data_IF_867829520722
#
_entry.id   IF_867829520722
#
_cell.length_a   1.000
_cell.length_b   1.000
_cell.length_c   1.000
_cell.angle_alpha   90.00
_cell.angle_beta   90.00
_cell.angle_gamma   90.00
#
_symmetry.space_group_name_H-M   'P 1'
#
loop_
_entity.id
_entity.type
_entity.pdbx_description
1 polymer ?
#
# COMPACT_ATOMS: atom_id res chain seq x y z
N UNK A 1 -15.93 -10.59 20.49
CA UNK A 1 -14.97 -9.96 20.81
C UNK A 1 -15.40 -8.79 21.92
N UNK A 2 -14.42 -8.48 22.39
CA UNK A 2 -14.48 -7.51 24.08
C UNK A 2 -14.34 -6.26 23.51
N UNK A 3 -15.81 -5.34 23.55
CA UNK A 3 -15.08 -4.20 22.82
C UNK A 3 -15.55 -3.50 21.45
N UNK A 4 -16.05 -5.16 20.84
CA UNK A 4 -16.81 -4.56 19.44
C UNK A 4 -18.03 -4.60 19.48
N UNK A 5 -18.35 -4.49 18.31
CA UNK A 5 -20.04 -4.46 17.97
C UNK A 5 -20.41 -6.57 18.06
N UNK A 6 -21.03 -6.69 18.71
CA UNK A 6 -21.48 -8.14 18.38
C UNK A 6 -21.85 -9.00 17.26
N UNK A 7 -22.19 -7.85 16.20
CA UNK A 7 -22.43 -8.36 15.05
C UNK A 7 -21.34 -9.11 14.15
N UNK A 8 -20.32 -8.87 14.47
CA UNK A 8 -18.84 -9.38 14.26
C UNK A 8 -18.54 -10.73 15.28
N UNK A 9 -18.22 -11.99 14.17
CA UNK A 9 -17.66 -12.94 15.15
C UNK A 9 -16.55 -12.97 15.73
N UNK A 10 -15.44 -12.20 14.43
CA UNK A 10 -14.10 -12.25 14.99
C UNK A 10 -13.29 -10.90 14.27
N UNK A 11 -12.45 -10.76 14.35
CA UNK A 11 -11.52 -10.22 13.90
C UNK A 11 -11.31 -9.43 12.24
N UNK A 12 -11.08 -10.43 11.96
CA UNK A 12 -11.21 -10.78 10.44
C UNK A 12 -12.67 -10.35 10.13
N UNK A 13 -13.90 -10.74 10.24
CA UNK A 13 -15.35 -10.72 10.05
C UNK A 13 -15.76 -8.96 10.75
N UNK A 14 -15.12 -8.25 11.56
CA UNK A 14 -15.08 -6.75 11.52
C UNK A 14 -14.28 -6.23 10.86
N UNK A 15 -12.98 -6.33 10.39
CA UNK A 15 -12.34 -5.58 8.73
C UNK A 15 -13.13 -5.83 7.78
N UNK A 16 -13.40 -6.98 7.42
CA UNK A 16 -13.88 -6.82 6.21
C UNK A 16 -15.51 -6.63 6.57
N UNK A 17 -16.53 -6.75 7.23
CA UNK A 17 -18.02 -6.23 7.63
C UNK A 17 -17.64 -4.53 7.68
N UNK A 18 -16.85 -4.18 8.49
CA UNK A 18 -17.58 -2.76 8.17
C UNK A 18 -16.64 -1.85 7.04
N UNK A 19 -15.84 -2.83 5.89
CA UNK A 19 -14.85 -2.55 4.53
C UNK A 19 -16.35 -2.34 4.14
N UNK A 20 -17.38 -3.56 4.26
CA UNK A 20 -18.35 -4.22 3.10
C UNK A 20 -19.81 -2.72 3.40
N UNK A 21 -19.55 -2.65 4.79
CA UNK A 21 -20.75 -1.84 5.15
C UNK A 21 -20.81 -0.55 5.17
N UNK A 22 -19.12 0.16 4.85
CA UNK A 22 -19.14 1.82 5.06
C UNK A 22 -19.06 1.94 2.85
N UNK A 23 -18.36 1.25 2.48
CA UNK A 23 -18.26 1.29 0.83
C UNK A 23 -18.73 0.89 0.15
N UNK A 24 -19.39 -0.52 0.11
CA UNK A 24 -20.17 -1.15 -0.65
C UNK A 24 -21.67 -1.05 -0.30
N UNK A 25 -21.96 -0.74 1.11
CA UNK A 25 -23.29 -0.46 1.40
C UNK A 25 -23.31 0.93 1.25
N UNK A 26 -22.31 1.68 1.30
CA UNK A 26 -22.91 3.59 1.14
C UNK A 26 -23.24 3.62 2.40
N UNK A 27 -22.45 3.23 3.83
CA UNK A 27 -23.03 3.56 5.06
C UNK A 27 -21.76 4.36 5.30
N UNK A 28 -21.30 5.72 4.53
CA UNK A 28 -20.36 6.54 4.51
C UNK A 28 -20.35 7.05 5.97
N UNK A 29 -21.99 7.12 7.05
CA UNK A 29 -21.76 7.88 7.77
C UNK A 29 -21.10 7.15 9.17
N UNK A 30 -21.21 5.71 8.91
CA UNK A 30 -20.82 4.78 10.28
C UNK A 30 -19.41 4.96 9.74
N UNK A 31 -18.50 5.91 9.36
CA UNK A 31 -17.11 6.18 9.30
C UNK A 31 -16.89 6.77 10.69
N UNK A 32 -18.18 7.52 11.44
CA UNK A 32 -18.24 8.53 12.32
C UNK A 32 -18.02 7.04 13.79
N UNK A 33 -18.31 6.05 13.43
CA UNK A 33 -18.64 5.16 14.76
C UNK A 33 -17.77 3.73 14.22
N UNK A 34 -16.65 3.81 13.73
CA UNK A 34 -15.62 3.13 12.90
C UNK A 34 -14.47 3.24 12.83
N UNK A 35 -14.21 4.73 12.86
CA UNK A 35 -13.26 5.71 12.30
C UNK A 35 -13.09 6.40 13.77
N UNK A 36 -11.79 6.64 14.22
CA UNK A 36 -11.76 7.50 15.52
C UNK A 36 -11.75 8.69 14.77
N UNK A 37 -12.13 10.07 16.10
CA UNK A 37 -12.27 11.34 15.64
C UNK A 37 -11.08 11.89 15.11
N UNK A 38 -10.11 11.00 15.54
CA UNK A 38 -8.31 12.01 15.30
C UNK A 38 -7.76 10.78 14.71
N UNK A 39 -8.47 9.62 14.14
CA UNK A 39 -7.27 8.37 12.99
C UNK A 39 -5.96 9.43 12.50
N UNK A 40 -5.29 9.06 12.23
CA UNK A 40 -3.97 9.21 11.07
C UNK A 40 -4.28 7.85 10.20
N UNK A 41 -4.62 8.43 8.94
CA UNK A 41 -4.21 7.54 7.96
C UNK A 41 -3.27 7.73 6.59
N UNK A 42 -1.93 7.18 7.00
CA UNK A 42 -0.89 7.41 6.36
C UNK A 42 -0.88 6.09 4.59
N UNK A 43 -0.96 7.14 3.88
CA UNK A 43 -0.54 6.28 2.60
C UNK A 43 0.90 7.27 1.76
N UNK A 44 1.27 6.40 0.89
CA UNK A 44 2.32 7.20 0.00
C UNK A 44 2.64 8.60 -0.57
N UNK A 45 1.05 8.80 -0.87
CA UNK A 45 0.69 10.04 -1.20
C UNK A 45 0.87 11.46 -0.10
N UNK A 46 0.39 10.70 1.34
CA UNK A 46 -0.30 12.22 1.98
C UNK A 46 -0.35 11.13 3.20
N UNK A 47 -0.31 12.15 4.36
CA UNK A 47 -1.36 11.44 5.60
C UNK A 47 -2.29 12.69 5.66
N UNK A 48 -3.58 11.76 5.87
CA UNK A 48 -4.85 12.10 6.71
C UNK A 48 -5.26 12.19 8.02
N UNK A 49 -5.33 13.47 8.72
CA UNK A 49 -5.96 13.77 10.37
C UNK A 49 -6.81 13.31 10.57
N UNK A 50 -7.86 12.38 11.52
CA UNK A 50 -9.17 12.86 11.53
C UNK A 50 -10.38 12.18 10.42
N UNK A 51 -11.39 11.68 10.78
CA UNK A 51 -12.47 10.66 10.32
C UNK A 51 -13.21 12.00 9.14
N UNK A 52 -13.24 13.44 9.61
CA UNK A 52 -13.70 14.16 8.78
C UNK A 52 -12.58 13.52 7.38
N UNK A 53 -11.39 14.08 7.31
CA UNK A 53 -10.37 14.13 6.42
C UNK A 53 -10.95 12.67 5.46
N UNK A 54 -10.62 11.48 6.08
CA UNK A 54 -11.28 10.35 5.52
C UNK A 54 -12.95 10.46 5.13
N UNK A 55 -13.53 10.60 5.49
CA UNK A 55 -15.13 10.76 4.84
C UNK A 55 -14.85 11.44 3.93
N UNK A 56 -14.39 12.98 3.22
CA UNK A 56 -14.24 13.48 2.40
C UNK A 56 -13.61 13.07 1.01
N UNK A 57 -12.25 12.38 1.66
CA UNK A 57 -11.49 11.70 0.53
C UNK A 57 -12.34 10.11 0.04
N UNK A 58 -13.33 9.47 0.93
CA UNK A 58 -13.85 8.63 0.22
C UNK A 58 -15.09 9.07 -0.54
N UNK A 59 -15.99 10.17 -0.34
CA UNK A 59 -16.60 11.06 -1.36
C UNK A 59 -16.22 11.01 -2.56
N UNK A 60 -14.97 11.42 -2.63
CA UNK A 60 -13.95 12.16 -3.59
C UNK A 60 -14.10 10.66 -4.64
N UNK A 61 -13.05 9.86 -4.05
CA UNK A 61 -13.06 8.62 -4.59
C UNK A 61 -14.82 7.96 -4.90
N UNK A 62 -15.56 7.90 -4.67
CA UNK A 62 -16.90 7.64 -4.60
C UNK A 62 -17.94 8.56 -5.89
N UNK A 63 -17.14 9.80 -6.08
CA UNK A 63 -17.29 10.74 -7.24
C UNK A 63 -16.96 9.94 -8.33
N UNK A 64 -15.75 10.18 -8.57
CA UNK A 64 -15.01 9.34 -9.58
C UNK A 64 -15.07 7.70 -10.21
N UNK A 65 -15.57 6.82 -8.78
CA UNK A 65 -15.40 5.37 -9.17
C UNK A 65 -17.17 5.06 -8.19
N UNK A 66 -18.01 5.59 -8.92
CA UNK A 66 -19.68 5.40 -8.49
C UNK A 66 -19.74 3.91 -7.94
N UNK A 67 -19.51 3.04 -8.71
CA UNK A 67 -19.57 1.63 -8.99
C UNK A 67 -18.57 0.93 -8.02
N UNK A 68 -17.51 1.39 -7.39
CA UNK A 68 -16.01 0.96 -6.82
C UNK A 68 -16.52 -0.43 -6.01
N UNK A 69 -16.05 -1.44 -5.76
CA UNK A 69 -16.41 -2.49 -4.85
C UNK A 69 -14.96 -2.56 -4.41
N UNK A 70 -14.86 -3.25 -3.20
CA UNK A 70 -13.85 -4.08 -2.14
C UNK A 70 -13.98 -5.38 -1.75
N UNK A 71 -13.53 -5.98 -2.31
CA UNK A 71 -13.69 -7.46 -2.36
C UNK A 71 -12.36 -7.78 -0.85
N UNK A 72 -12.58 -8.29 0.08
CA UNK A 72 -11.52 -8.72 0.76
C UNK A 72 -10.73 -10.53 0.41
N UNK A 73 -10.14 -10.08 0.24
CA UNK A 73 -9.30 -11.35 -0.49
C UNK A 73 -8.50 -11.69 1.20
N UNK A 74 -7.57 -11.70 1.80
CA UNK A 74 -6.89 -12.05 3.18
C UNK A 74 -7.09 -10.67 4.40
N UNK A 75 -7.22 -11.68 5.39
CA UNK A 75 -6.99 -10.61 6.76
C UNK A 75 -6.18 -11.20 7.84
N UNK A 76 -4.67 -10.78 7.56
CA UNK A 76 -3.57 -11.18 8.28
C UNK A 76 -3.40 -10.36 9.60
N UNK A 77 -3.20 -10.98 11.01
CA UNK A 77 -3.92 -9.74 12.44
C UNK A 77 -2.95 -10.03 13.32
N UNK A 78 -2.64 -9.46 14.17
CA UNK A 78 -2.58 -9.83 15.42
C UNK A 78 -2.96 -8.95 16.58
N UNK A 79 -2.50 -9.35 18.37
CA UNK A 79 -3.19 -8.69 18.84
C UNK A 79 -4.42 -9.31 19.87
N UNK A 80 -4.82 -8.59 20.57
CA UNK A 80 -5.95 -8.78 21.55
C UNK A 80 -7.30 -7.86 21.58
N UNK A 81 -8.15 -8.15 21.81
CA UNK A 81 -9.03 -6.64 22.40
C UNK A 81 -9.10 -5.95 22.96
N UNK A 82 -8.39 -6.44 24.21
CA UNK A 82 -7.78 -5.72 25.67
C UNK A 82 -6.52 -4.40 25.74
N UNK A 83 -5.79 -5.05 24.40
CA UNK A 83 -4.54 -4.40 24.26
C UNK A 83 -4.49 -3.68 23.32
N UNK A 84 -5.40 -3.86 22.00
CA UNK A 84 -5.83 -3.45 20.35
C UNK A 84 -5.51 -4.37 19.38
N UNK A 85 -5.58 -4.40 18.57
CA UNK A 85 -5.85 -5.60 17.25
C UNK A 85 -5.15 -5.10 16.34
N UNK A 86 -3.99 -5.19 15.53
CA UNK A 86 -3.54 -4.67 14.20
C UNK A 86 -4.15 -5.56 12.77
N UNK A 87 -5.09 -5.42 12.02
CA UNK A 87 -4.78 -6.05 11.05
C UNK A 87 -4.11 -5.78 9.77
N UNK A 88 -3.62 -7.06 8.66
CA UNK A 88 -2.57 -5.98 7.88
C UNK A 88 -3.71 -6.97 6.77
N UNK A 89 -4.15 -6.74 5.74
CA UNK A 89 -5.55 -7.10 4.75
C UNK A 89 -5.02 -6.37 3.25
N UNK A 90 -5.44 -7.38 3.01
CA UNK A 90 -5.48 -7.35 1.47
C UNK A 90 -7.18 -7.10 0.77
N UNK A 91 -6.97 -6.43 -0.50
CA UNK A 91 -8.46 -6.11 -0.81
C UNK A 91 -8.01 -6.09 -2.52
N UNK A 92 -9.17 -6.85 -2.91
CA UNK A 92 -9.55 -6.22 -4.67
C UNK A 92 -10.49 -5.38 -5.30
N UNK A 93 -10.21 -4.20 -5.41
CA UNK A 93 -11.28 -3.17 -5.81
C UNK A 93 -11.35 -3.53 -7.44
N UNK A 94 -12.64 -3.40 -7.71
CA UNK A 94 -12.98 -2.83 -8.96
C UNK A 94 -13.96 -1.92 -9.29
N UNK A 95 -13.47 -1.34 -10.20
CA UNK A 95 -14.19 0.42 -10.47
C UNK A 95 -14.28 0.59 -11.96
N UNK A 96 -15.32 1.44 -12.37
CA UNK A 96 -15.79 2.27 -13.67
C UNK A 96 -14.88 3.52 -13.27
N UNK A 97 -14.28 4.60 -14.19
CA UNK A 97 -13.81 5.83 -14.23
C UNK A 97 -15.32 6.63 -14.81
N UNK A 98 -15.68 6.67 -14.18
CA UNK A 98 -17.31 7.40 -14.28
C UNK A 98 -17.25 8.66 -14.09
N UNK A 99 -16.59 9.28 -13.31
CA UNK A 99 -16.59 10.63 -12.85
C UNK A 99 -15.33 11.56 -13.16
N UNK A 100 -15.25 13.07 -13.07
CA UNK A 100 -14.02 13.68 -13.00
C UNK A 100 -13.79 13.67 -11.55
N UNK A 101 -12.25 13.72 -11.50
CA UNK A 101 -11.21 13.75 -10.41
C UNK A 101 -9.69 13.84 -10.38
N UNK A 102 -9.31 13.40 -9.25
CA UNK A 102 -8.01 12.85 -9.47
C UNK A 102 -7.13 12.48 -10.74
N UNK A 103 -8.08 11.54 -11.41
CA UNK A 103 -7.35 11.00 -12.77
C UNK A 103 -7.60 11.40 -13.40
N UNK A 104 -8.09 12.91 -13.86
CA UNK A 104 -8.75 13.67 -14.74
C UNK A 104 -10.21 13.31 -14.89
N UNK A 105 -10.30 13.42 -16.41
CA UNK A 105 -11.75 13.22 -17.01
C UNK A 105 -12.12 12.12 -16.99
N UNK A 106 -13.74 11.49 -17.09
CA UNK A 106 -13.96 10.16 -16.97
C UNK A 106 -13.67 9.63 -18.01
N UNK A 107 -12.87 8.22 -18.78
CA UNK A 107 -12.97 7.37 -19.05
C UNK A 107 -13.22 6.97 -19.61
N UNK A 108 -14.16 6.14 -18.83
CA UNK A 108 -15.17 5.07 -18.90
C UNK A 108 -14.83 3.72 -18.52
N UNK A 109 -13.44 4.09 -18.93
CA UNK A 109 -12.53 2.86 -18.46
C UNK A 109 -12.72 2.00 -16.90
N UNK A 110 -12.67 -0.06 -17.60
CA UNK A 110 -12.70 -0.48 -15.48
C UNK A 110 -11.56 -0.74 -15.68
N UNK A 111 -11.23 -0.79 -14.08
CA UNK A 111 -10.16 -1.02 -13.31
C UNK A 111 -10.14 -2.18 -12.59
N UNK A 112 -9.04 -2.56 -12.22
CA UNK A 112 -8.70 -3.56 -11.34
C UNK A 112 -7.58 -3.87 -10.25
N UNK A 113 -7.58 -3.43 -9.35
CA UNK A 113 -6.40 -3.15 -8.29
C UNK A 113 -6.39 -3.34 -7.46
N UNK A 114 -4.99 -3.93 -6.69
CA UNK A 114 -4.89 -4.28 -5.37
C UNK A 114 -4.50 -3.34 -4.19
N UNK A 115 -5.01 -3.58 -3.06
CA UNK A 115 -5.00 -2.45 -1.45
C UNK A 115 -4.67 -3.22 -0.79
N UNK A 116 -3.27 -3.06 -0.27
CA UNK A 116 -3.38 -3.39 1.24
C UNK A 116 -3.05 -2.61 2.34
N UNK A 117 -3.82 -2.62 3.26
CA UNK A 117 -3.87 -1.74 4.61
C UNK A 117 -3.51 -2.37 5.75
N UNK A 118 -2.72 -1.94 6.83
CA UNK A 118 -2.76 -2.15 8.26
C UNK A 118 -3.07 -1.13 8.67
N UNK A 119 -4.29 -1.35 9.69
CA UNK A 119 -5.53 -1.13 10.71
C UNK A 119 -5.31 -1.50 11.67
N UNK A 120 -4.51 -0.60 12.67
CA UNK A 120 -5.11 -1.09 14.11
C UNK A 120 -6.34 -0.71 14.65
N UNK A 121 -6.95 -1.73 15.78
CA UNK A 121 -8.36 -0.80 16.04
C UNK A 121 -8.48 -1.87 17.21
N UNK A 122 -9.39 -0.43 17.58
CA UNK A 122 -9.77 -1.11 19.42
C UNK A 122 -10.54 -0.38 19.93
N UNK A 123 -11.43 -1.17 21.16
CA UNK A 123 -13.27 -0.78 20.98
C UNK A 123 -13.99 -0.14 20.47
N UNK A 124 -13.87 -0.85 19.15
CA UNK A 124 -14.84 -0.89 17.97
C UNK A 124 -14.49 0.19 17.21
N UNK A 125 -13.40 0.90 17.32
CA UNK A 125 -13.02 1.59 16.10
C UNK A 125 -11.25 1.61 15.59
N UNK A 126 -11.23 2.10 14.17
CA UNK A 126 -9.90 2.27 13.90
C UNK A 126 -9.59 3.36 14.24
N UNK A 127 -8.07 3.48 14.88
CA UNK A 127 -7.63 4.72 15.46
C UNK A 127 -6.02 5.14 14.53
N UNK A 128 -5.81 3.98 13.71
CA UNK A 128 -4.06 4.34 13.09
C UNK A 128 -4.32 3.69 11.61
N UNK A 129 -3.50 3.75 10.97
CA UNK A 129 -3.74 3.20 9.51
C UNK A 129 -2.95 3.91 8.26
N UNK A 130 -2.12 2.39 7.77
CA UNK A 130 -1.46 2.52 6.40
C UNK A 130 -1.60 2.35 5.40
N UNK A 131 -1.90 2.53 4.26
CA UNK A 131 -2.97 2.41 3.17
C UNK A 131 -1.94 2.48 2.00
N UNK A 132 -1.93 1.52 1.40
CA UNK A 132 -1.14 1.40 -0.04
C UNK A 132 -2.36 0.58 -1.20
N UNK A 133 -2.53 1.59 -2.37
CA UNK A 133 -3.22 1.12 -3.22
C UNK A 133 -2.27 1.53 -4.01
N UNK A 134 -2.35 0.03 -5.10
CA UNK A 134 -1.45 0.21 -6.54
C UNK A 134 -1.78 1.13 -7.69
N UNK A 135 -1.54 2.48 -7.09
CA UNK A 135 -2.11 3.77 -8.15
C UNK A 135 -1.06 3.30 -9.49
N UNK A 136 -0.30 3.30 -9.82
CA UNK A 136 0.19 2.39 -10.81
C UNK A 136 -0.53 1.42 -11.64
N UNK A 137 -1.36 0.50 -11.13
CA UNK A 137 -2.08 -0.15 -11.60
C UNK A 137 -2.85 0.93 -12.41
N UNK A 138 -3.53 1.56 -11.37
CA UNK A 138 -4.89 2.47 -11.84
C UNK A 138 -4.69 3.27 -13.13
N UNK A 139 -3.34 3.97 -12.83
CA UNK A 139 -2.94 5.14 -13.93
C UNK A 139 -2.57 4.11 -15.60
N UNK A 140 -2.23 2.91 -15.16
CA UNK A 140 -2.09 2.47 -16.61
C UNK A 140 -3.13 1.88 -17.22
N UNK A 141 -3.59 1.45 -16.20
CA UNK A 141 -5.72 0.75 -17.08
C UNK A 141 -6.13 2.29 -17.51
N UNK A 142 -6.11 3.56 -17.16
CA UNK A 142 -6.33 4.87 -17.98
C UNK A 142 -5.78 5.27 -18.66
N UNK A 143 -4.63 4.40 -19.62
CA UNK A 143 -3.51 5.01 -20.23
C UNK A 143 -2.76 5.94 -20.10
N UNK A 144 -2.21 6.17 -19.03
CA UNK A 144 -1.21 7.24 -18.56
C UNK A 144 -0.04 6.35 -18.15
N UNK A 145 1.38 7.08 -18.23
CA UNK A 145 2.51 6.98 -17.57
C UNK A 145 2.21 7.30 -16.08
N UNK A 146 2.95 6.55 -14.95
CA UNK A 146 2.68 6.93 -14.31
C UNK A 146 3.62 7.88 -13.45
N UNK A 147 4.87 8.61 -14.31
CA UNK A 147 5.60 9.83 -13.95
C UNK A 147 5.20 11.06 -14.82
N UNK A 148 4.55 10.80 -15.72
CA UNK A 148 3.74 11.79 -16.46
C UNK A 148 2.19 12.09 -15.45
N UNK A 149 1.34 11.45 -14.99
CA UNK A 149 0.72 11.10 -14.01
C UNK A 149 0.97 12.19 -12.65
N UNK A 150 2.10 11.85 -12.24
CA UNK A 150 2.56 12.19 -10.71
C UNK A 150 2.99 13.98 -11.32
N UNK A 151 3.64 14.47 -12.52
CA UNK A 151 3.81 15.69 -13.06
C UNK A 151 2.35 16.65 -12.81
N UNK A 152 1.25 15.89 -13.53
CA UNK A 152 -0.04 16.67 -14.03
C UNK A 152 -0.47 16.81 -12.63
N UNK A 153 -0.38 15.79 -12.02
CA UNK A 153 -0.89 15.96 -10.35
C UNK A 153 -0.09 17.04 -9.32
N UNK A 154 1.46 17.07 -9.29
CA UNK A 154 1.83 18.04 -8.44
C UNK A 154 0.71 19.98 -9.57
N UNK A 155 0.90 19.92 -10.79
CA UNK A 155 0.72 21.03 -11.47
C UNK A 155 -1.21 21.30 -10.98
N UNK A 156 -1.76 20.08 -10.98
CA UNK A 156 -3.59 20.29 -10.40
C UNK A 156 -3.70 20.58 -9.07
N UNK A 157 -2.54 20.30 -8.20
CA UNK A 157 -2.50 20.47 -6.99
C UNK A 157 -2.07 21.86 -6.72
N UNK A 158 -1.86 22.71 -7.43
CA UNK A 158 -1.34 24.08 -7.44
C UNK A 158 0.11 24.42 -7.26
N UNK A 159 0.86 23.04 -7.68
CA UNK A 159 2.03 23.38 -8.20
C UNK A 159 3.38 23.09 -7.07
N UNK A 160 4.62 22.91 -6.98
CA UNK A 160 5.15 22.27 -6.13
C UNK A 160 5.42 22.80 -4.96
N UNK A 161 4.80 24.38 -4.48
CA UNK A 161 4.64 25.08 -3.46
C UNK A 161 3.60 24.54 -2.66
N UNK A 162 2.67 24.38 -3.48
CA UNK A 162 0.79 23.79 -2.74
C UNK A 162 0.49 22.59 -2.74
N UNK A 163 1.32 21.30 -4.17
CA UNK A 163 0.28 20.14 -3.61
C UNK A 163 1.02 19.38 -2.58
N UNK A 164 0.02 18.50 -1.92
CA UNK A 164 -0.21 17.20 -0.98
C UNK A 164 1.36 17.01 -0.91
N UNK A 165 1.53 17.30 -0.16
CA UNK A 165 3.10 16.40 0.30
C UNK A 165 3.65 14.82 0.20
N UNK A 166 3.94 13.56 0.13
CA UNK A 166 4.16 12.28 0.02
C UNK A 166 4.47 11.77 1.41
N UNK A 167 4.56 10.78 2.12
CA UNK A 167 4.23 10.73 3.53
C UNK A 167 5.60 10.14 3.40
N UNK A 168 6.28 10.67 4.06
CA UNK A 168 8.16 10.63 4.36
C UNK A 168 8.08 10.63 6.16
N UNK A 169 9.35 10.41 6.81
CA UNK A 169 9.47 10.79 7.97
C UNK A 169 9.24 12.23 8.85
N UNK A 170 9.41 12.69 7.98
CA UNK A 170 9.45 14.73 8.13
C UNK A 170 8.02 14.77 8.28
N UNK A 171 6.72 14.48 7.38
CA UNK A 171 5.67 14.56 7.03
C UNK A 171 4.78 13.43 7.82
N UNK A 172 5.08 13.00 8.44
CA UNK A 172 4.85 11.60 9.32
C UNK A 172 3.95 12.67 10.38
N UNK A 173 2.53 11.91 10.81
CA UNK A 173 2.34 12.00 12.46
C UNK A 173 2.17 10.94 12.95
N UNK A 174 2.38 11.21 14.22
CA UNK A 174 2.77 10.15 15.39
C UNK A 174 0.74 9.79 15.70
N UNK A 175 0.55 8.20 15.47
CA UNK A 175 -0.47 7.60 15.59
C UNK A 175 -0.34 7.04 16.91
N UNK A 176 -1.46 6.40 17.61
CA UNK A 176 -1.84 5.52 19.06
C UNK A 176 -0.90 4.27 18.91
N UNK A 177 -0.58 3.71 17.92
CA UNK A 177 -0.42 2.40 17.57
C UNK A 177 1.89 2.62 17.34
N UNK A 178 1.71 2.00 18.62
CA UNK A 178 3.48 1.54 18.77
C UNK A 178 3.77 0.10 18.37
N UNK A 179 2.86 -0.93 18.39
CA UNK A 179 3.31 -2.56 18.51
C UNK A 179 3.95 -2.50 16.81
N UNK A 180 4.72 -3.53 16.94
CA UNK A 180 5.71 -3.98 15.98
C UNK A 180 5.13 -5.80 15.48
N UNK A 181 4.25 -5.83 15.74
CA UNK A 181 3.50 -7.48 15.31
C UNK A 181 3.13 -8.59 16.77
N UNK A 182 3.74 -9.69 16.22
CA UNK A 182 3.75 -10.65 17.07
C UNK A 182 5.44 -11.61 16.30
N UNK A 183 5.60 -12.63 17.40
CA UNK A 183 6.62 -13.30 17.31
C UNK A 183 6.50 -14.27 17.24
N UNK A 184 5.39 -14.89 15.93
CA UNK A 184 5.64 -15.99 14.54
C UNK A 184 6.43 -16.54 13.83
N UNK A 185 6.69 -17.67 13.67
CA UNK A 185 7.88 -18.41 12.90
C UNK A 185 7.86 -17.96 11.58
N UNK A 186 7.09 -17.97 11.17
CA UNK A 186 6.35 -16.40 9.68
C UNK A 186 6.42 -15.69 9.43
N UNK A 187 6.33 -14.96 9.84
CA UNK A 187 6.54 -13.68 10.00
C UNK A 187 8.01 -13.39 10.43
N UNK A 188 8.79 -14.23 10.95
CA UNK A 188 10.53 -13.97 11.36
C UNK A 188 10.80 -14.36 10.23
N UNK A 189 10.38 -15.28 9.81
CA UNK A 189 10.86 -16.12 8.23
C UNK A 189 10.80 -15.19 7.02
N UNK A 190 9.83 -14.57 7.27
CA UNK A 190 9.69 -13.87 5.61
C UNK A 190 10.25 -12.76 6.02
N UNK A 191 10.25 -11.71 7.38
CA UNK A 191 11.23 -10.78 7.78
C UNK A 191 12.58 -11.27 7.48
N UNK A 192 13.53 -11.98 7.45
CA UNK A 192 15.07 -12.75 7.12
C UNK A 192 15.33 -12.59 5.83
N UNK A 193 13.89 -13.07 5.18
CA UNK A 193 13.55 -13.50 2.96
C UNK A 193 13.90 -11.36 2.67
N UNK A 194 13.25 -10.84 3.04
CA UNK A 194 13.06 -9.94 2.62
C UNK A 194 14.39 -8.84 3.20
N UNK A 195 14.95 -9.04 4.20
CA UNK A 195 16.35 -8.06 4.99
C UNK A 195 17.31 -8.86 4.23
N UNK A 196 17.28 -9.98 3.81
CA UNK A 196 18.77 -10.51 2.91
C UNK A 196 18.21 -10.42 1.64
N UNK A 197 16.79 -10.14 0.71
CA UNK A 197 17.09 -9.82 -0.37
C UNK A 197 17.43 -8.08 -0.37
N UNK A 198 17.19 -7.60 0.25
CA UNK A 198 17.44 -6.35 0.72
C UNK A 198 19.37 -5.51 0.84
N UNK A 199 19.48 -6.62 1.52
CA UNK A 199 21.24 -6.52 1.34
C UNK A 199 21.48 -7.74 0.56
N UNK A 200 21.10 -7.69 -0.84
CA UNK A 200 21.56 -8.26 -2.10
C UNK A 200 22.17 -9.42 -2.25
N UNK A 201 21.00 -10.42 -1.15
CA UNK A 201 21.51 -11.58 -0.79
C UNK A 201 20.66 -12.38 -1.80
N UNK A 202 20.60 -12.39 -3.35
CA UNK A 202 19.42 -13.05 -3.89
C UNK A 202 19.45 -14.54 -3.82
N UNK A 203 20.35 -15.14 -3.92
CA UNK A 203 20.63 -16.17 -3.49
C UNK A 203 19.39 -16.87 -2.19
N UNK A 204 18.97 -16.80 -1.71
CA UNK A 204 17.74 -16.73 -0.38
C UNK A 204 16.35 -16.91 -1.67
N UNK A 205 16.39 -16.32 -2.48
CA UNK A 205 15.12 -16.55 -3.30
C UNK A 205 14.74 -18.25 -3.88
N UNK A 206 15.92 -19.12 -4.43
CA UNK A 206 15.59 -20.30 -5.02
C UNK A 206 15.25 -20.95 -3.90
N UNK A 207 15.74 -21.01 -2.95
CA UNK A 207 15.73 -21.06 -1.39
C UNK A 207 14.50 -21.43 -0.68
N UNK A 208 14.16 -20.10 -0.23
CA UNK A 208 13.02 -19.65 0.19
C UNK A 208 12.02 -19.44 -0.70
N UNK A 209 11.79 -19.62 -1.81
CA UNK A 209 10.26 -19.66 -2.66
C UNK A 209 10.07 -20.71 -3.09
N UNK A 210 9.18 -21.06 -3.00
CA UNK A 210 8.49 -22.33 -4.25
C UNK A 210 8.79 -21.93 -5.38
N UNK A 211 9.77 -22.81 -6.47
CA UNK A 211 9.78 -22.70 -7.84
C UNK A 211 8.30 -22.03 -8.71
N UNK A 212 7.70 -22.58 -8.23
CA UNK A 212 6.14 -22.35 -9.38
C UNK A 212 5.49 -20.68 -8.26
N UNK A 213 5.98 -20.18 -7.48
CA UNK A 213 5.81 -18.84 -6.78
C UNK A 213 4.79 -18.39 -7.69
N UNK A 214 3.56 -17.62 -7.61
CA UNK A 214 2.77 -16.56 -7.71
C UNK A 214 3.28 -15.20 -7.22
N UNK A 215 3.59 -14.11 -7.91
CA UNK A 215 3.79 -12.98 -7.14
C UNK A 215 2.79 -11.68 -7.97
N UNK A 216 2.58 -11.02 -6.80
CA UNK A 216 2.45 -9.31 -7.39
C UNK A 216 2.61 -8.63 -7.08
N UNK A 217 2.61 -7.69 -7.76
CA UNK A 217 3.87 -6.36 -7.70
C UNK A 217 3.06 -5.59 -8.29
N UNK A 218 3.64 -4.02 -7.74
CA UNK A 218 2.93 -2.93 -8.30
C UNK A 218 2.62 -2.70 -9.39
N UNK A 219 1.71 -1.86 -9.75
CA UNK A 219 1.81 -1.55 -11.73
C UNK A 219 0.49 -2.68 -12.04
N UNK A 220 0.04 -3.51 -11.14
CA UNK A 220 -0.61 -4.63 -12.04
C UNK A 220 -0.11 -5.98 -11.91
N UNK A 221 0.96 -5.75 -12.05
CA UNK A 221 1.98 -7.16 -12.68
C UNK A 221 1.60 -8.18 -11.81
N UNK A 222 1.06 -9.32 -12.32
CA UNK A 222 0.85 -10.48 -12.06
C UNK A 222 2.10 -11.46 -13.05
N UNK A 223 2.86 -12.25 -12.16
CA UNK A 223 3.83 -13.07 -12.87
C UNK A 223 3.78 -14.63 -11.88
N UNK A 224 5.04 -15.17 -12.56
CA UNK A 224 5.51 -16.75 -11.85
C UNK A 224 7.13 -16.89 -12.21
N UNK A 225 7.60 -17.81 -10.72
CA UNK A 225 8.54 -18.34 -10.83
C UNK A 225 9.58 -17.52 -10.08
N UNK A 226 11.12 -17.90 -9.76
CA UNK A 226 11.42 -16.95 -9.58
C UNK A 226 12.47 -16.19 -9.77
N UNK A 227 12.67 -16.08 -11.60
CA UNK A 227 13.09 -15.13 -12.37
C UNK A 227 11.74 -13.84 -12.41
N UNK A 228 10.51 -13.79 -11.90
CA UNK A 228 9.88 -12.93 -11.85
C UNK A 228 10.05 -12.02 -10.50
N UNK A 229 10.75 -12.63 -9.50
CA UNK A 229 10.85 -12.36 -7.75
C UNK A 229 12.18 -11.53 -8.12
N UNK A 230 13.25 -12.48 -8.82
CA UNK A 230 14.35 -11.80 -8.93
C UNK A 230 14.43 -10.38 -9.48
N UNK A 231 13.76 -10.32 -10.74
CA UNK A 231 13.36 -9.47 -11.52
C UNK A 231 12.63 -8.16 -10.59
N UNK A 232 11.85 -8.53 -9.69
CA UNK A 232 11.01 -6.77 -9.45
C UNK A 232 11.99 -6.45 -8.22
N UNK A 233 12.64 -7.17 -7.20
CA UNK A 233 13.47 -7.36 -6.28
C UNK A 233 14.58 -6.51 -6.63
N UNK A 234 15.42 -6.64 -7.48
CA UNK A 234 16.63 -6.42 -8.08
C UNK A 234 16.32 -4.81 -8.49
N UNK A 235 15.08 -5.21 -9.52
CA UNK A 235 14.63 -3.64 -10.16
C UNK A 235 14.48 -2.57 -8.99
N UNK A 236 13.96 -2.97 -7.59
CA UNK A 236 13.17 -1.67 -7.05
C UNK A 236 14.93 -1.52 -6.01
N UNK A 237 15.77 -2.62 -5.44
CA UNK A 237 16.84 -2.21 -5.02
C UNK A 237 18.18 -1.22 -6.12
N UNK A 238 17.82 -1.97 -6.70
CA UNK A 238 18.64 -1.22 -8.14
C UNK A 238 18.73 0.50 -8.72
N UNK A 239 17.30 0.31 -8.28
CA UNK A 239 17.11 1.71 -8.03
C UNK A 239 17.55 2.59 -6.71
N UNK A 240 17.61 2.00 -5.83
CA UNK A 240 18.20 3.03 -4.47
C UNK A 240 18.70 2.33 -3.81
N UNK A 241 20.28 2.12 -4.31
CA UNK A 241 21.50 1.15 -3.90
C UNK A 241 22.19 1.56 -2.24
N UNK A 242 21.61 2.93 -2.08
CA UNK A 242 22.34 3.77 -0.62
C UNK A 242 21.13 3.58 0.11
N UNK A 243 19.86 3.33 -0.18
CA UNK A 243 18.57 3.53 0.81
C UNK A 243 19.02 2.16 1.94
N UNK A 244 18.21 3.19 3.02
CA UNK A 244 17.95 2.08 4.32
C UNK A 244 17.10 1.35 4.15
N UNK A 245 16.86 0.14 4.75
CA UNK A 245 15.46 -0.79 4.62
C UNK A 245 15.09 -1.14 5.93
N UNK A 246 14.08 -0.62 6.68
CA UNK A 246 13.52 -0.45 7.98
C UNK A 246 12.35 -1.78 7.82
N UNK A 247 12.05 -2.51 8.98
CA UNK A 247 10.79 -3.26 8.70
C UNK A 247 10.21 -2.93 10.25
N UNK A 248 8.31 -2.21 10.20
CA UNK A 248 7.90 -1.64 10.96
C UNK A 248 7.35 -2.36 11.81
N UNK A 249 7.05 -3.43 11.08
CA UNK A 249 5.69 -4.34 11.73
C UNK A 249 6.11 -5.39 11.16
N UNK A 250 5.95 -6.58 12.09
CA UNK A 250 5.82 -8.28 11.67
C UNK A 250 4.75 -8.89 12.16
N UNK A 251 4.21 -9.34 10.74
CA UNK A 251 2.91 -10.50 11.50
C UNK A 251 2.76 -12.23 10.78
N UNK A 252 3.36 -13.20 11.82
CA UNK A 252 2.53 -14.25 11.06
C UNK A 252 1.09 -14.73 11.70
N UNK A 253 1.10 -15.62 10.52
CA UNK A 253 -0.25 -16.44 10.78
C UNK A 253 -0.42 -17.86 10.52
N UNK A 254 -0.54 -19.31 11.66
CA UNK A 254 -1.07 -20.22 11.02
C UNK A 254 -2.53 -20.96 11.59
N UNK A 255 -3.33 -20.46 10.98
CA UNK A 255 -4.85 -20.75 10.97
C UNK A 255 -5.45 -21.70 10.55
N UNK A 256 -6.38 -22.68 10.83
CA UNK A 256 -6.80 -23.74 10.25
C UNK A 256 -7.38 -23.68 8.97
N UNK A 257 -7.08 -24.66 8.41
CA UNK A 257 -7.74 -24.38 6.80
C UNK A 257 -7.19 -23.70 5.89
N UNK A 258 -6.56 -22.90 6.42
CA UNK A 258 -5.40 -21.72 5.33
C UNK A 258 -4.31 -22.25 5.71
N UNK A 259 -3.65 -21.75 4.53
CA UNK A 259 -2.13 -21.73 4.33
C UNK A 259 -1.48 -20.70 5.16
N UNK A 260 -0.20 -21.08 5.84
CA UNK A 260 0.73 -20.30 6.90
C UNK A 260 1.13 -19.07 5.70
N UNK A 261 0.72 -18.14 6.86
CA UNK A 261 0.90 -16.73 6.41
C UNK A 261 1.86 -15.68 6.77
N UNK A 262 2.00 -14.57 6.21
CA UNK A 262 2.99 -13.32 7.04
C UNK A 262 2.65 -11.91 5.91
N UNK A 263 3.12 -11.14 7.04
CA UNK A 263 2.62 -9.76 6.42
C UNK A 263 3.70 -8.93 7.17
N UNK A 264 4.25 -7.67 6.09
CA UNK A 264 5.21 -6.79 6.69
C UNK A 264 5.30 -5.78 6.01
N UNK A 265 4.71 -4.53 7.14
CA UNK A 265 5.26 -3.46 6.59
C UNK A 265 6.75 -3.00 6.68
N UNK A 266 7.13 -2.61 6.07
CA UNK A 266 8.61 -1.66 4.94
C UNK A 266 9.02 -0.27 5.02
N UNK A 267 9.86 0.31 4.95
CA UNK A 267 10.42 1.50 4.12
C UNK A 267 11.77 0.94 3.84
N UNK A 268 11.78 1.66 2.31
CA UNK A 268 13.00 2.36 1.92
C UNK A 268 13.89 3.83 1.71
N UNK A 269 14.70 4.22 2.75
CA UNK A 269 14.73 5.98 2.52
C UNK A 269 15.75 6.02 2.37
N UNK A 270 16.13 6.91 1.40
CA UNK A 270 17.17 7.27 1.10
C UNK A 270 17.36 8.13 -0.32
N UNK A 271 18.32 7.52 -1.88
CA UNK A 271 18.19 8.44 -2.58
C UNK A 271 17.92 7.43 -3.72
N UNK A 272 17.47 8.33 -4.84
CA UNK A 272 17.51 7.34 -6.14
C UNK A 272 18.73 7.71 -7.22
N UNK A 273 19.82 7.24 -6.56
CA UNK A 273 21.32 7.37 -6.59
C UNK A 273 21.83 6.15 -7.26
N UNK A 274 20.79 5.10 -8.37
CA UNK A 274 20.62 4.08 -9.45
C UNK A 274 20.05 3.17 -10.26
N UNK A 275 20.44 2.87 -11.47
CA UNK A 275 19.47 2.60 -12.17
C UNK A 275 18.56 1.34 -12.25
N UNK A 276 17.56 1.49 -12.17
CA UNK A 276 16.48 0.55 -12.18
C UNK A 276 14.82 1.09 -12.17
N UNK A 277 14.01 0.68 -11.85
CA UNK A 277 12.44 0.73 -12.16
C UNK A 277 12.37 1.95 -12.69
N UNK A 278 12.81 2.97 -11.61
CA UNK A 278 12.77 4.54 -11.70
C UNK A 278 13.55 5.01 -13.09
N UNK A 279 14.44 4.33 -13.70
CA UNK A 279 15.04 5.03 -14.86
C UNK A 279 16.66 5.47 -14.53
N UNK A 280 17.30 6.71 -14.97
CA UNK A 280 18.26 6.87 -14.62
C UNK A 280 18.37 7.85 -13.00
N UNK A 281 19.29 7.46 -12.60
CA UNK A 281 19.60 8.32 -11.08
C UNK A 281 19.45 9.72 -11.12
N UNK A 282 19.00 9.82 -9.97
CA UNK A 282 18.47 11.81 -9.97
C UNK A 282 19.02 12.32 -8.93
N UNK A 283 19.87 11.61 -8.12
CA UNK A 283 20.05 12.05 -6.56
C UNK A 283 19.09 12.32 -5.51
N UNK A 284 17.64 12.72 -5.96
CA UNK A 284 16.85 12.93 -5.23
C UNK A 284 16.50 11.62 -4.05
N UNK A 285 16.12 12.87 -2.83
CA UNK A 285 15.53 11.55 -1.70
C UNK A 285 14.14 11.62 -2.07
N UNK A 286 14.57 10.09 -1.40
CA UNK A 286 12.84 9.29 -1.71
C UNK A 286 12.40 8.17 0.00
N UNK A 287 11.76 8.22 -0.22
CA UNK A 287 10.63 7.09 1.23
C UNK A 287 9.55 6.74 0.22
N UNK A 288 9.90 5.43 0.28
CA UNK A 288 9.20 4.56 -0.05
C UNK A 288 8.69 3.68 0.80
N UNK A 289 7.07 3.80 1.62
CA UNK A 289 6.36 2.63 1.97
C UNK A 289 5.88 1.40 1.54
N UNK A 290 6.10 0.39 2.25
CA UNK A 290 5.91 -1.11 1.57
C UNK A 290 5.52 -1.89 2.32
N UNK A 291 4.10 -2.78 1.84
CA UNK A 291 3.30 -3.76 2.46
C UNK A 291 3.59 -5.10 1.64
N UNK A 292 3.91 -6.03 2.05
CA UNK A 292 3.90 -7.34 1.93
C UNK A 292 3.57 -8.28 1.89
N UNK A 293 3.04 -9.22 1.66
CA UNK A 293 2.42 -10.66 2.39
C UNK A 293 2.61 -12.00 1.64
N UNK A 294 2.93 -12.73 2.20
CA UNK A 294 3.24 -14.16 1.79
C UNK A 294 2.61 -15.02 2.54
N UNK A 295 2.24 -15.92 1.05
CA UNK A 295 1.58 -17.57 1.83
C UNK A 295 2.61 -18.32 1.75
N UNK A 296 2.83 -19.36 2.27
CA UNK A 296 3.39 -20.49 2.68
C UNK A 296 2.89 -21.58 2.16
N UNK A 297 4.36 -22.15 0.94
CA UNK A 297 3.67 -23.68 1.07
C UNK A 297 4.46 -24.92 1.28
N UNK A 298 4.22 -26.16 1.09
CA UNK A 298 5.38 -26.94 1.50
C UNK A 298 6.85 -26.88 0.94
N UNK A 299 6.68 -26.25 0.08
CA UNK A 299 8.19 -26.09 -0.58
C UNK A 299 9.29 -24.46 -0.69
N UNK A 300 8.28 -23.64 0.46
CA UNK A 300 8.57 -22.42 0.79
C UNK A 300 7.44 -21.40 0.34
N UNK A 301 7.65 -20.32 0.22
CA UNK A 301 6.60 -19.11 -0.30
C UNK A 301 5.97 -19.40 -1.65
N UNK A 302 4.93 -19.25 -1.46
CA UNK A 302 4.59 -20.13 -2.63
C UNK A 302 3.53 -18.89 -3.65
N UNK A 303 2.86 -17.53 -2.63
CA UNK A 303 2.61 -16.59 -2.82
C UNK A 303 3.08 -15.51 -2.18
N UNK A 304 3.09 -14.29 -2.94
CA UNK A 304 3.50 -13.06 -2.88
C UNK A 304 3.37 -11.80 -3.07
N UNK A 305 2.04 -11.08 -2.31
CA UNK A 305 1.82 -9.66 -2.55
C UNK A 305 2.82 -8.71 -1.98
N UNK A 306 3.06 -7.95 -2.53
CA UNK A 306 3.36 -6.65 -3.00
C UNK A 306 2.93 -5.30 -2.79
N UNK A 307 3.43 -4.31 -2.07
CA UNK A 307 2.69 -3.05 -2.89
C UNK A 307 3.48 -1.84 -2.24
N UNK A 308 4.23 -0.77 -3.39
CA UNK A 308 4.23 0.53 -2.47
C UNK A 308 3.85 1.14 -3.82
N UNK A 309 3.47 2.84 -3.63
CA UNK A 309 2.86 3.68 -4.74
C UNK A 309 3.97 4.20 -5.68
N UNK A 310 4.28 3.80 -7.04
CA UNK A 310 4.96 4.35 -8.04
C UNK A 310 4.83 5.74 -8.00
N UNK A 311 3.64 6.19 -8.28
CA UNK A 311 3.30 7.65 -8.32
C UNK A 311 3.78 8.80 -7.36
N UNK A 312 4.01 8.05 -6.07
CA UNK A 312 4.14 8.79 -5.07
C UNK A 312 5.80 9.16 -5.13
N UNK A 313 6.85 7.90 -5.34
CA UNK A 313 7.84 7.81 -5.58
C UNK A 313 8.02 8.52 -6.83
N UNK A 314 7.27 8.83 -7.67
CA UNK A 314 7.84 9.59 -8.99
C UNK A 314 7.50 10.99 -8.83
N UNK A 315 6.67 11.35 -7.88
CA UNK A 315 6.61 12.69 -7.02
C UNK A 315 6.96 13.31 -5.71
N UNK A 316 7.90 12.29 -5.68
CA UNK A 316 9.15 12.96 -4.74
C UNK A 316 10.44 13.41 -5.70
N UNK A 317 10.52 12.31 -6.52
CA UNK A 317 11.43 12.88 -7.23
C UNK A 317 11.35 14.01 -8.41
N UNK A 318 10.34 13.83 -8.81
CA UNK A 318 10.25 15.43 -9.37
C UNK A 318 10.21 16.53 -8.43
N UNK A 319 9.45 16.47 -7.34
CA UNK A 319 9.76 17.55 -6.31
C UNK A 319 10.95 18.12 -6.28
N UNK A 320 11.84 17.07 -5.99
CA UNK A 320 13.05 17.01 -5.73
C UNK A 320 14.06 17.55 -6.72
N UNK A 321 13.92 17.10 -8.13
CA UNK A 321 14.63 17.60 -9.28
C UNK A 321 14.33 19.03 -9.54
N UNK A 322 13.18 19.25 -9.72
CA UNK A 322 12.42 20.39 -9.80
C UNK A 322 11.54 20.35 -11.72
N UNK A 323 11.86 18.71 -11.99
CA UNK A 323 11.23 18.49 -13.31
C UNK A 323 9.76 18.30 -13.65
N UNK A 324 9.05 19.27 -12.80
CA UNK A 324 7.72 19.89 -12.69
C UNK A 324 6.89 20.28 -13.63
N UNK A 325 7.93 21.11 -14.94
CA UNK A 325 7.17 21.56 -15.45
C UNK A 325 7.41 20.43 -17.03
N UNK A 326 6.41 20.66 -17.78
CA UNK A 326 5.87 20.25 -18.73
C UNK A 326 7.30 20.49 -20.44
N UNK A 327 7.82 19.19 -20.85
CA UNK A 327 9.08 20.25 -21.57
C UNK A 327 8.10 20.98 -23.13
N UNK A 328 6.92 20.05 -23.34
CA UNK A 328 6.11 21.81 -24.27
C UNK A 328 5.82 23.13 -23.65
N UNK A 329 6.66 23.71 -24.26
CA UNK A 329 6.76 25.20 -24.07
C UNK A 329 6.13 25.61 -25.32
N UNK A 330 5.24 26.91 -25.18
CA UNK A 330 4.61 26.94 -26.51
C UNK A 330 5.47 26.97 -27.72
N UNK A 331 5.41 26.14 -28.75
CA UNK A 331 5.94 25.78 -29.60
C UNK A 331 4.83 27.27 -30.25
N UNK A 332 6.14 28.15 -30.84
CA UNK A 332 5.55 29.58 -31.48
C UNK A 332 5.49 29.51 -32.88
#
# INVERSE_FOLDING_TARGET
MQGFDRKFRDFPDYIIGITREIWEGRGIATLHDYYAPDIVVRSPSSVVVGNRGVIAATMATLSEFPDRTLLGEDVIWSGTPETGMLSSHRIMSHATHSGDGVYGAATGRKLRYRILADCHARNNAIDDEWLIRDQGAIVRQLGQDPKAYARDLITREGGPAACLRPCTPETDVAGPYSGTGNDDERGARYADILTRIMNADLAVIPKAYDRAVQSHYPGGTEDHGHFAVDRFWIGLRAAFPSADFAIHHVIGRDDPEMPPRAAIRWSLTGRHDGWGVFGAPTGAPVHVMGISHAEFGPWGLRREFTLYDETAIWKQILLATGDVEDATGPQT
#
